data_IF_037492051040
#
_entry.id   IF_037492051040
#
_cell.length_a   1.000
_cell.length_b   1.000
_cell.length_c   1.000
_cell.angle_alpha   90.00
_cell.angle_beta   90.00
_cell.angle_gamma   90.00
#
_symmetry.space_group_name_H-M   'P 1'
#
loop_
_entity.id
_entity.type
_entity.pdbx_description
1 polymer ?
#
# COMPACT_ATOMS: atom_id res chain seq x y z
N UNK A 1 -71.57 19.01 -2.86
CA UNK A 1 -71.07 18.27 -2.27
C UNK A 1 -69.95 17.66 -2.84
N UNK A 2 -69.03 18.48 -1.74
CA UNK A 2 -67.45 17.79 -2.11
C UNK A 2 -66.64 16.78 -1.57
N UNK A 3 -66.46 15.96 -2.66
CA UNK A 3 -65.60 15.17 -2.19
C UNK A 3 -64.47 14.74 -2.20
N UNK A 4 -63.77 15.53 -1.37
CA UNK A 4 -62.48 14.99 -0.56
C UNK A 4 -61.43 13.55 -0.70
N UNK A 5 -60.57 13.08 -2.02
CA UNK A 5 -59.79 11.99 -1.59
C UNK A 5 -58.85 12.44 -0.59
N UNK A 6 -58.64 11.54 0.43
CA UNK A 6 -57.52 11.49 1.14
C UNK A 6 -56.59 10.77 0.32
N UNK A 7 -55.46 10.93 0.03
CA UNK A 7 -54.93 9.99 -0.64
C UNK A 7 -53.82 9.82 0.32
N UNK A 8 -53.40 8.70 1.14
CA UNK A 8 -52.45 8.93 2.53
C UNK A 8 -51.16 8.27 1.74
N UNK A 9 -50.16 8.79 1.41
CA UNK A 9 -49.31 8.82 0.61
C UNK A 9 -48.27 7.69 2.11
N UNK A 10 -48.29 6.70 1.51
CA UNK A 10 -47.34 5.94 2.76
C UNK A 10 -46.17 5.72 1.84
N UNK A 11 -45.36 6.71 2.20
CA UNK A 11 -43.36 6.93 2.51
C UNK A 11 -42.93 5.97 3.61
N UNK A 12 -43.06 4.71 3.62
CA UNK A 12 -42.10 3.33 3.99
C UNK A 12 -41.16 3.83 3.19
N UNK A 13 -39.86 4.84 3.84
CA UNK A 13 -38.37 4.46 3.71
C UNK A 13 -38.07 3.15 4.09
N UNK A 14 -38.26 1.93 3.34
CA UNK A 14 -37.03 1.20 3.24
C UNK A 14 -35.97 1.36 3.84
N UNK A 15 -35.52 1.82 5.32
CA UNK A 15 -33.78 1.95 5.28
C UNK A 15 -33.07 0.84 5.17
N UNK A 16 -32.88 0.46 3.75
CA UNK A 16 -32.08 -0.61 3.15
C UNK A 16 -30.95 -0.22 3.66
N UNK A 17 -30.81 -0.85 5.00
CA UNK A 17 -29.00 -0.89 5.76
C UNK A 17 -28.07 -1.40 4.65
N UNK A 18 -27.55 -0.18 3.80
CA UNK A 18 -26.15 -0.66 3.02
C UNK A 18 -25.14 -1.25 4.13
N UNK A 19 -25.29 -1.93 4.39
CA UNK A 19 -23.80 -2.92 4.80
C UNK A 19 -22.28 -2.03 3.94
N UNK A 20 -22.13 -0.61 3.81
CA UNK A 20 -20.75 -0.41 3.13
C UNK A 20 -20.05 -0.95 3.88
N UNK A 21 -18.94 -2.08 3.09
CA UNK A 21 -17.53 -2.54 3.44
C UNK A 21 -17.07 -1.68 3.52
N UNK A 22 -16.60 -0.77 4.26
CA UNK A 22 -15.95 0.38 4.40
C UNK A 22 -14.22 -0.18 4.01
N UNK A 23 -13.86 0.36 3.66
CA UNK A 23 -12.04 0.29 3.00
C UNK A 23 -10.83 0.30 4.41
N UNK A 24 -10.42 -0.74 5.00
CA UNK A 24 -9.37 -0.60 5.95
C UNK A 24 -8.59 0.75 5.81
N UNK A 25 -8.17 0.64 4.36
CA UNK A 25 -7.10 1.87 4.06
C UNK A 25 -7.70 2.34 2.74
N UNK A 26 -8.92 3.52 2.64
CA UNK A 26 -9.78 4.40 1.64
C UNK A 26 -8.77 4.99 1.24
N UNK A 27 -8.81 5.27 -0.13
CA UNK A 27 -8.02 5.62 -1.44
C UNK A 27 -7.63 7.15 -0.83
N UNK A 28 -8.92 8.26 -0.26
CA UNK A 28 -9.18 9.41 0.19
C UNK A 28 -8.02 9.63 1.44
N UNK A 29 -7.53 8.93 2.18
CA UNK A 29 -6.32 9.25 3.38
C UNK A 29 -5.58 8.93 2.82
N UNK A 30 -5.29 9.16 1.58
CA UNK A 30 -3.90 8.69 0.55
C UNK A 30 -3.84 10.43 -0.12
N UNK A 31 -2.52 11.38 0.05
CA UNK A 31 -2.48 11.95 -0.88
C UNK A 31 -0.97 11.53 -1.78
N UNK A 32 -1.27 12.11 -2.91
CA UNK A 32 -0.02 12.00 -4.20
C UNK A 32 0.78 13.01 -4.08
N UNK A 33 1.85 12.85 -3.95
CA UNK A 33 2.56 13.71 -3.83
C UNK A 33 3.14 13.81 -5.55
N UNK A 34 2.86 13.49 -6.74
CA UNK A 34 3.08 13.75 -7.73
C UNK A 34 4.84 13.33 -8.03
N UNK A 35 5.71 12.91 -7.45
CA UNK A 35 6.94 12.89 -7.17
C UNK A 35 7.46 11.08 -7.16
N UNK A 36 6.33 10.26 -7.24
CA UNK A 36 6.89 8.63 -6.46
C UNK A 36 6.75 8.60 -5.41
N UNK A 37 5.97 9.31 -4.96
CA UNK A 37 5.44 9.48 -2.92
C UNK A 37 4.18 9.47 -2.87
N UNK A 38 3.47 9.31 -1.94
CA UNK A 38 2.41 9.22 -1.41
C UNK A 38 2.32 9.45 0.20
N UNK A 39 1.51 10.28 0.48
CA UNK A 39 1.73 11.01 2.17
C UNK A 39 -0.03 10.36 2.56
N UNK A 40 0.35 9.65 3.92
CA UNK A 40 -0.79 8.48 4.55
C UNK A 40 -1.66 9.91 5.44
N UNK A 41 -2.48 10.72 5.22
CA UNK A 41 -2.81 11.34 6.27
C UNK A 41 -3.49 11.34 7.39
N UNK A 42 -3.42 10.01 7.44
CA UNK A 42 -3.78 9.17 8.67
C UNK A 42 -2.38 8.89 9.99
N UNK A 43 -1.43 8.45 9.06
CA UNK A 43 0.08 8.04 10.23
C UNK A 43 0.90 8.72 10.10
N UNK A 44 1.07 10.10 8.92
CA UNK A 44 2.04 11.23 8.43
C UNK A 44 3.11 10.26 7.84
N UNK A 45 2.79 9.17 7.41
CA UNK A 45 3.91 8.47 6.99
C UNK A 45 3.83 8.61 5.34
N UNK A 46 5.15 8.75 4.63
CA UNK A 46 5.25 8.77 3.03
C UNK A 46 5.99 7.18 2.47
N UNK A 47 5.00 7.15 1.94
CA UNK A 47 5.61 5.83 0.45
C UNK A 47 5.93 6.11 -0.52
N UNK A 48 6.69 5.09 -0.79
CA UNK A 48 7.13 5.14 -2.18
C UNK A 48 5.69 4.42 -2.76
N UNK A 49 4.95 4.96 -3.87
CA UNK A 49 3.95 4.50 -4.73
C UNK A 49 4.44 2.75 -5.43
N UNK A 50 5.70 2.66 -6.19
CA UNK A 50 6.07 1.77 -6.56
C UNK A 50 6.63 0.84 -5.62
N UNK A 51 6.74 -0.74 -6.11
CA UNK A 51 7.30 -1.17 -5.07
C UNK A 51 8.85 -1.24 -5.62
N UNK A 52 9.83 -1.55 -5.32
CA UNK A 52 11.21 -2.16 -5.47
C UNK A 52 11.31 -2.37 -6.87
N UNK A 53 12.28 -2.01 -7.90
CA UNK A 53 12.72 -2.50 -9.24
C UNK A 53 10.85 -2.31 -10.01
N UNK A 54 10.48 -1.59 -10.04
CA UNK A 54 9.32 -0.87 -10.95
C UNK A 54 9.89 0.57 -11.09
N UNK A 55 9.25 0.91 -12.25
CA UNK A 55 9.92 1.97 -12.93
C UNK A 55 9.70 3.27 -11.87
N UNK A 56 10.39 3.91 -11.76
CA UNK A 56 10.11 5.86 -11.16
C UNK A 56 10.01 6.84 -11.98
N UNK A 57 8.97 7.09 -11.69
CA UNK A 57 8.42 8.43 -12.68
C UNK A 57 9.17 9.34 -12.40
N UNK A 58 10.07 10.70 -12.99
CA UNK A 58 10.41 11.74 -13.00
C UNK A 58 10.33 12.38 -13.82
N UNK A 59 8.72 13.04 -14.01
CA UNK A 59 7.42 14.25 -14.47
C UNK A 59 6.48 14.24 -14.09
N UNK A 60 6.17 15.35 -14.52
CA UNK A 60 4.47 15.75 -13.91
C UNK A 60 3.55 14.77 -14.15
N UNK A 61 3.09 14.38 -13.12
CA UNK A 61 1.56 13.40 -12.68
C UNK A 61 2.50 12.11 -11.79
N UNK A 62 1.20 11.36 -11.81
CA UNK A 62 1.24 10.42 -11.38
C UNK A 62 2.00 9.11 -11.69
N UNK A 63 3.12 8.65 -10.78
CA UNK A 63 3.26 7.68 -11.35
C UNK A 63 3.15 6.87 -12.19
N UNK A 64 3.06 5.86 -12.72
CA UNK A 64 3.01 4.74 -13.91
C UNK A 64 3.36 3.17 -13.26
N UNK A 65 4.79 3.67 -12.28
CA UNK A 65 5.50 2.20 -12.12
C UNK A 65 6.01 1.96 -13.52
N UNK A 66 6.41 2.60 -14.38
CA UNK A 66 6.91 1.80 -15.93
C UNK A 66 6.24 1.17 -16.74
N UNK A 67 4.15 1.28 -16.39
CA UNK A 67 3.50 0.92 -17.25
C UNK A 67 3.23 1.55 -18.73
N UNK A 68 3.63 1.04 -19.57
CA UNK A 68 2.90 1.15 -20.84
C UNK A 68 2.02 0.42 -21.57
N UNK A 69 0.71 0.85 -21.60
CA UNK A 69 -0.60 0.67 -22.23
C UNK A 69 -1.30 -0.48 -21.29
N UNK A 70 -0.77 -0.16 -20.61
CA UNK A 70 -1.97 -0.84 -18.97
C UNK A 70 -1.02 -2.46 -18.52
N UNK A 71 0.00 -2.22 -18.95
CA UNK A 71 0.84 -3.30 -17.99
C UNK A 71 2.18 -2.97 -17.65
N UNK A 72 2.70 -3.54 -16.58
CA UNK A 72 4.03 -3.01 -15.95
C UNK A 72 4.90 -3.52 -16.85
N UNK A 73 5.74 -2.44 -17.41
CA UNK A 73 7.03 -2.83 -18.22
C UNK A 73 8.22 -2.70 -16.92
N UNK A 74 8.45 -3.99 -16.44
CA UNK A 74 9.55 -4.71 -15.85
C UNK A 74 8.90 -5.66 -14.78
N UNK A 75 9.75 -6.37 -14.07
CA UNK A 75 9.50 -6.83 -12.74
C UNK A 75 9.51 -6.31 -11.62
N UNK A 76 9.00 -6.42 -10.84
CA UNK A 76 9.41 -5.57 -9.44
C UNK A 76 10.72 -6.33 -8.62
N UNK A 77 11.73 -5.78 -8.24
CA UNK A 77 12.81 -6.54 -7.66
C UNK A 77 12.48 -6.96 -6.86
N UNK A 78 12.77 -8.75 -5.96
CA UNK A 78 12.76 -9.06 -4.89
C UNK A 78 14.34 -9.15 -4.25
N UNK A 79 14.44 -9.13 -2.84
CA UNK A 79 15.68 -8.95 -2.06
C UNK A 79 14.80 -10.01 -0.56
N UNK A 80 16.74 -10.55 -0.40
CA UNK A 80 17.03 -11.02 1.07
C UNK A 80 16.95 -9.56 1.67
N UNK A 81 16.32 -10.31 2.90
CA UNK A 81 16.01 -9.20 3.90
C UNK A 81 16.83 -8.14 4.38
N UNK A 82 18.36 -8.71 4.50
CA UNK A 82 19.16 -7.40 4.25
C UNK A 82 19.27 -6.80 2.89
N UNK A 83 19.49 -6.95 1.40
CA UNK A 83 19.62 -6.23 0.50
C UNK A 83 17.89 -5.43 0.95
N UNK A 84 16.98 -5.71 1.47
CA UNK A 84 15.80 -4.96 1.57
C UNK A 84 15.75 -3.56 2.19
N UNK A 85 16.83 -3.92 3.59
CA UNK A 85 17.15 -3.09 4.45
C UNK A 85 17.87 -1.63 3.30
N UNK A 86 19.16 -2.23 2.80
CA UNK A 86 20.18 -1.40 2.22
C UNK A 86 19.52 -0.42 1.10
N UNK A 87 18.00 -1.35 0.28
CA UNK A 87 17.72 -0.60 -1.08
C UNK A 87 16.95 0.72 -0.33
N UNK A 88 16.47 0.25 0.76
CA UNK A 88 15.22 1.54 1.17
C UNK A 88 16.26 2.37 2.21
N UNK A 89 17.31 1.97 2.94
CA UNK A 89 18.70 3.07 3.10
C UNK A 89 19.34 3.83 2.06
N UNK A 90 19.10 3.54 0.46
CA UNK A 90 19.56 3.80 -0.45
C UNK A 90 20.95 3.46 -0.57
N UNK A 91 21.35 2.60 -0.24
CA UNK A 91 22.92 1.86 -0.10
C UNK A 91 23.01 0.51 -0.94
N UNK A 92 21.73 0.79 -2.36
CA UNK A 92 22.57 -0.14 -3.76
C UNK A 92 22.08 0.98 -4.99
N UNK A 93 22.65 0.13 -5.95
CA UNK A 93 22.35 1.22 -7.50
C UNK A 93 21.08 1.60 -7.97
N UNK A 94 20.26 0.61 -7.47
CA UNK A 94 18.56 1.07 -7.81
C UNK A 94 18.47 1.69 -6.13
N UNK A 95 17.33 2.73 -6.14
CA UNK A 95 16.68 3.85 -4.97
C UNK A 95 15.80 3.66 -5.32
N UNK A 96 15.12 4.15 -4.19
CA UNK A 96 13.49 4.39 -3.73
C UNK A 96 13.76 6.32 -4.42
N UNK A 97 12.75 6.94 -4.92
CA UNK A 97 12.59 8.42 -5.54
C UNK A 97 12.78 9.13 -4.54
N UNK A 98 13.36 10.33 -4.88
CA UNK A 98 13.74 11.38 -3.92
C UNK A 98 12.90 11.46 -3.26
N UNK A 99 13.14 12.06 -2.24
CA UNK A 99 11.77 12.73 -0.59
C UNK A 99 12.50 13.98 -0.45
N UNK A 100 11.54 15.14 0.01
CA UNK A 100 11.33 16.11 0.72
C UNK A 100 12.87 16.38 1.20
N UNK A 101 13.38 17.47 1.80
CA UNK A 101 14.74 17.60 2.73
C UNK A 101 14.34 17.23 4.27
N UNK A 102 15.37 16.76 4.55
CA UNK A 102 14.99 15.91 5.85
C UNK A 102 14.47 14.97 6.58
N UNK A 103 14.23 13.79 5.59
CA UNK A 103 13.40 12.60 5.50
C UNK A 103 14.16 11.77 5.22
N UNK A 104 14.41 10.49 5.07
CA UNK A 104 15.14 9.61 4.82
C UNK A 104 14.38 8.37 5.04
N UNK A 105 14.30 7.48 3.55
CA UNK A 105 13.65 5.90 3.49
C UNK A 105 14.12 4.85 4.49
N UNK A 106 12.85 3.84 4.87
CA UNK A 106 13.58 3.03 5.41
C UNK A 106 12.70 2.12 5.01
N UNK A 107 12.70 0.65 5.69
CA UNK A 107 11.80 -0.90 5.61
C UNK A 107 10.81 -0.43 6.45
N UNK A 108 9.43 -0.28 6.50
CA UNK A 108 8.26 -0.30 7.43
C UNK A 108 8.54 -1.53 8.20
N UNK A 109 8.30 -1.42 9.36
CA UNK A 109 8.07 -2.06 10.19
C UNK A 109 7.03 -3.02 9.98
N UNK A 110 6.19 -4.45 10.77
CA UNK A 110 5.32 -4.78 10.49
C UNK A 110 3.88 -4.17 10.79
N UNK A 111 3.68 -3.02 11.70
CA UNK A 111 2.49 -2.73 11.85
C UNK A 111 2.47 -0.87 11.00
N UNK A 112 3.49 -0.68 10.56
CA UNK A 112 3.41 0.27 9.78
C UNK A 112 2.84 -0.76 8.34
N UNK A 113 3.44 -1.75 7.58
CA UNK A 113 3.25 -2.52 6.37
C UNK A 113 1.72 -2.76 6.36
N UNK A 114 1.42 -2.92 7.80
CA UNK A 114 -0.51 -3.80 8.00
C UNK A 114 -1.38 -2.39 7.99
N UNK A 115 -0.73 -1.44 8.04
CA UNK A 115 -1.42 -0.06 8.48
C UNK A 115 -2.01 0.32 6.65
N UNK A 116 -1.23 -0.46 5.58
CA UNK A 116 -1.66 0.06 4.26
C UNK A 116 -2.98 -1.40 3.41
N UNK A 117 -2.72 -2.34 4.49
CA UNK A 117 -3.93 -3.61 4.19
C UNK A 117 -5.23 -2.81 3.87
N UNK A 118 -5.42 -3.77 2.74
CA UNK A 118 -6.90 -3.23 2.71
C UNK A 118 -7.63 -4.41 2.08
N UNK A 119 -8.55 -5.18 3.46
CA UNK A 119 -9.35 -6.35 3.07
C UNK A 119 -10.88 -5.94 2.54
N UNK A 120 -11.05 -4.99 2.22
CA UNK A 120 -12.05 -4.82 1.14
C UNK A 120 -11.94 -4.85 -0.60
N UNK A 121 -10.29 -5.18 -0.18
CA UNK A 121 -9.99 -5.44 -1.75
C UNK A 121 -9.13 -6.86 -1.65
N UNK A 122 -8.98 -7.21 -3.06
CA UNK A 122 -8.35 -9.00 -3.11
C UNK A 122 -7.63 -9.03 -4.53
N UNK A 123 -6.42 -9.43 -4.00
CA UNK A 123 -5.26 -9.91 -5.25
C UNK A 123 -5.01 -8.36 -6.25
N UNK A 124 -4.39 -7.36 -5.55
CA UNK A 124 -3.77 -7.41 -4.22
C UNK A 124 -5.03 -6.55 -3.17
N UNK A 125 -5.04 -7.30 -1.66
CA UNK A 125 -5.65 -6.77 -0.51
C UNK A 125 -5.13 -5.11 0.00
N UNK A 126 -4.87 -4.55 -1.01
CA UNK A 126 -4.45 -2.97 -0.63
C UNK A 126 -5.21 -1.74 -1.80
N UNK A 127 -4.73 -0.93 -2.04
CA UNK A 127 -5.97 -0.13 -2.53
C UNK A 127 -4.89 0.74 -3.93
N UNK A 128 -5.06 -0.29 -5.24
CA UNK A 128 -3.89 -0.30 -5.99
C UNK A 128 -4.41 1.00 -7.04
N UNK A 129 -4.98 1.98 -6.67
CA UNK A 129 -5.08 3.21 -7.46
C UNK A 129 -4.33 4.10 -6.68
N UNK A 130 -4.00 3.72 -5.58
CA UNK A 130 -2.62 4.60 -4.72
C UNK A 130 -1.26 4.17 -4.55
N UNK A 131 -1.06 2.76 -4.73
CA UNK A 131 -0.11 1.77 -4.22
C UNK A 131 -0.33 0.93 -5.40
N UNK A 132 1.06 0.80 -5.87
CA UNK A 132 1.19 -0.40 -7.42
C UNK A 132 1.83 -1.33 -6.69
N UNK A 133 1.41 -2.66 -6.57
CA UNK A 133 2.40 -4.06 -6.02
C UNK A 133 2.92 -4.27 -6.87
N UNK A 134 4.40 -4.61 -6.39
CA UNK A 134 5.11 -5.93 -7.57
C UNK A 134 4.45 -7.21 -7.10
N UNK A 135 3.93 -7.48 -6.44
CA UNK A 135 3.67 -8.89 -6.14
C UNK A 135 3.31 -9.25 -4.70
N UNK A 136 3.07 -10.21 -4.02
CA UNK A 136 1.99 -10.67 -2.57
C UNK A 136 2.93 -10.46 -1.58
N UNK A 137 3.91 -10.71 -1.34
CA UNK A 137 4.70 -11.01 0.08
C UNK A 137 5.90 -9.78 0.10
N UNK A 138 5.54 -9.07 1.29
CA UNK A 138 6.49 -7.59 1.35
C UNK A 138 6.95 -8.22 2.67
N UNK A 139 8.54 -7.17 2.31
CA UNK A 139 9.28 -7.49 4.08
C UNK A 139 8.86 -6.21 5.29
N UNK A 140 8.92 -6.77 6.14
CA UNK A 140 9.20 -5.87 7.22
C UNK A 140 10.07 -5.74 7.77
N UNK A 141 10.91 -4.67 8.79
CA UNK A 141 11.70 -4.52 9.41
C UNK A 141 11.90 -5.03 10.70
N UNK A 142 10.89 -5.69 10.82
CA UNK A 142 10.64 -6.40 12.24
C UNK A 142 10.89 -7.80 12.43
N UNK A 143 12.18 -8.05 12.92
CA UNK A 143 12.86 -9.10 13.32
C UNK A 143 11.81 -10.46 13.92
N UNK A 144 11.70 -11.47 13.70
CA UNK A 144 11.03 -12.39 14.79
C UNK A 144 11.50 -12.51 15.99
N UNK A 145 11.03 -12.48 17.21
CA UNK A 145 11.34 -12.52 18.26
C UNK A 145 11.78 -14.21 18.93
N UNK A 146 10.80 -15.09 17.91
CA UNK A 146 11.43 -16.69 18.53
C UNK A 146 12.68 -17.04 17.49
N UNK A 147 12.90 -16.07 16.42
CA UNK A 147 14.17 -16.36 16.02
C UNK A 147 14.31 -15.53 15.30
N UNK A 148 15.74 -15.12 15.24
CA UNK A 148 16.41 -13.89 14.40
C UNK A 148 17.34 -14.59 13.21
N UNK A 149 16.98 -15.34 13.39
CA UNK A 149 16.87 -15.67 11.30
C UNK A 149 15.95 -14.75 10.23
N UNK A 150 14.91 -14.79 11.12
CA UNK A 150 13.48 -15.09 10.73
C UNK A 150 13.33 -13.36 10.33
N UNK A 151 12.46 -12.92 9.87
CA UNK A 151 11.66 -11.39 9.69
C UNK A 151 10.05 -11.36 9.47
N UNK A 152 9.59 -10.67 9.50
CA UNK A 152 8.27 -10.27 9.39
C UNK A 152 7.80 -9.90 8.60
N UNK A 153 6.95 -10.65 7.49
CA UNK A 153 6.35 -9.90 5.75
C UNK A 153 4.79 -9.80 6.46
N UNK A 154 4.56 -9.50 4.76
CA UNK A 154 3.14 -9.17 4.57
C UNK A 154 2.40 -9.83 3.46
N UNK A 155 1.50 -10.32 3.66
CA UNK A 155 1.09 -11.04 2.24
C UNK A 155 -0.53 -10.03 1.93
N UNK A 156 -0.34 -9.63 0.82
CA UNK A 156 -1.37 -8.92 0.29
C UNK A 156 -1.93 -9.78 -0.52
N UNK A 157 -1.83 -10.65 -1.16
CA UNK A 157 -2.79 -11.32 -1.86
C UNK A 157 -4.04 -11.70 -1.22
N UNK A 158 -4.27 -12.05 -0.18
CA UNK A 158 -5.60 -11.59 1.23
C UNK A 158 -5.54 -10.45 2.39
N UNK A 159 -4.54 -9.95 2.16
CA UNK A 159 -4.48 -8.88 3.31
C UNK A 159 -4.81 -9.80 4.89
N UNK A 160 -4.48 -10.74 5.30
CA UNK A 160 -5.09 -11.68 6.65
C UNK A 160 -3.73 -12.33 6.51
N UNK A 161 -2.93 -12.78 5.84
CA UNK A 161 -1.30 -13.49 6.06
C UNK A 161 -0.63 -12.84 6.74
N UNK A 162 0.20 -12.49 8.07
CA UNK A 162 1.48 -11.79 8.69
C UNK A 162 1.99 -12.98 8.91
N UNK A 163 3.01 -13.62 8.25
CA UNK A 163 4.46 -14.57 8.00
C UNK A 163 5.38 -14.13 8.88
N UNK A 164 6.55 -15.26 9.22
CA UNK A 164 7.72 -14.75 9.61
C UNK A 164 8.31 -15.62 8.30
N UNK A 165 9.22 -15.41 7.94
CA UNK A 165 10.28 -16.28 6.90
C UNK A 165 12.17 -16.01 6.92
N UNK A 166 12.32 -16.93 6.88
CA UNK A 166 13.72 -16.48 6.69
C UNK A 166 14.72 -15.67 5.97
N UNK A 167 15.63 -14.98 6.36
CA UNK A 167 15.89 -13.66 6.05
C UNK A 167 16.83 -13.85 4.46
N UNK A 168 16.81 -15.11 3.81
CA UNK A 168 17.55 -15.58 2.87
C UNK A 168 16.74 -15.97 1.40
N UNK A 169 15.54 -15.57 2.16
CA UNK A 169 14.25 -15.80 0.96
C UNK A 169 14.23 -14.26 0.14
N UNK A 170 13.52 -14.25 -1.25
CA UNK A 170 13.39 -13.55 -2.00
C UNK A 170 11.88 -12.65 -1.57
N UNK A 171 11.76 -11.30 -1.34
CA UNK A 171 10.64 -10.81 -1.19
C UNK A 171 10.45 -9.20 -1.89
N UNK A 172 9.05 -8.75 -2.32
CA UNK A 172 9.15 -7.55 -2.57
C UNK A 172 9.50 -6.60 -1.40
N UNK A 173 9.42 -5.62 -1.73
CA UNK A 173 9.72 -3.98 -0.87
C UNK A 173 9.36 -3.31 -0.85
N UNK A 174 8.75 -2.03 -0.41
CA UNK A 174 8.37 -0.59 -0.38
C UNK A 174 8.65 -0.33 0.77
N UNK A 175 9.40 1.05 0.35
CA UNK A 175 9.92 1.84 1.61
C UNK A 175 8.99 2.89 2.21
N UNK A 176 9.29 3.02 3.46
CA UNK A 176 8.45 4.28 4.16
C UNK A 176 9.46 5.28 4.43
N UNK A 177 8.75 6.63 4.57
CA UNK A 177 9.77 7.81 5.80
C UNK A 177 8.88 8.04 6.59
N UNK A 178 9.35 8.49 7.39
CA UNK A 178 8.38 9.07 8.88
C UNK A 178 8.08 10.14 8.23
N UNK A 179 7.32 10.98 9.39
CA UNK A 179 6.79 12.10 9.71
C UNK A 179 7.46 13.12 9.93
#
# INVERSE_FOLDING_TARGET
>A
MKIRKLCVSSFCFLLILTVQIQADAPPTRFEDKLNGTVLDKRTGLIWQICAAGLGSHNGSGRSTCGMSSGNLSGNADQHHWGNALRYCNGDLSKKPPVLPAGKTWRLPNINELKSIVDRSQLNPAMDTSVLIAGGDYYWASTTANWNLANAWTVNFLYGSAYMTSTKDWGYYVRCVAGP
#
